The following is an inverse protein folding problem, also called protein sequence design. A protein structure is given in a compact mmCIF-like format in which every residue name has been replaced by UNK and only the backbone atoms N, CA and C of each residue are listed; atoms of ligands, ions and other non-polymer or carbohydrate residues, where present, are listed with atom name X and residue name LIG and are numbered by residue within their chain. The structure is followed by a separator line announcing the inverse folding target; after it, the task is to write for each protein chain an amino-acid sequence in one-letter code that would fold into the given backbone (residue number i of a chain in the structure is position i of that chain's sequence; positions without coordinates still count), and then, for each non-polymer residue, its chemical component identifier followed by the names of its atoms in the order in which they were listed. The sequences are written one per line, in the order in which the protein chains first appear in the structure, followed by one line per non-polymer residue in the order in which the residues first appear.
data_IF_654270924419
#
_entry.id   IF_654270924419
#
_cell.length_a   1.000
_cell.length_b   1.000
_cell.length_c   1.000
_cell.angle_alpha   90.00
_cell.angle_beta   90.00
_cell.angle_gamma   90.00
#
_symmetry.space_group_name_H-M   'P 1'
#
loop_
_entity.id
_entity.type
_entity.pdbx_description
1 polymer ?
#
# COMPACT_ATOMS: atom_id res chain seq x y z
N UNK A 1 4.56 -21.01 -9.84
CA UNK A 1 6.15 -20.38 -9.54
C UNK A 1 6.23 -18.83 -10.07
N UNK A 2 5.98 -18.83 -11.44
CA UNK A 2 6.27 -17.29 -11.36
C UNK A 2 5.29 -16.24 -11.41
N UNK A 3 3.84 -16.63 -11.05
CA UNK A 3 2.93 -15.36 -10.39
C UNK A 3 3.15 -15.53 -9.09
N UNK A 4 3.45 -16.58 -8.61
CA UNK A 4 4.47 -16.06 -6.66
C UNK A 4 5.18 -15.37 -6.51
N UNK A 5 5.89 -15.53 -7.56
CA UNK A 5 7.29 -14.21 -7.16
C UNK A 5 6.64 -12.90 -7.95
N UNK A 6 5.83 -13.01 -8.93
CA UNK A 6 4.98 -11.13 -9.23
C UNK A 6 4.11 -10.85 -8.22
N UNK A 7 3.68 -11.75 -7.87
CA UNK A 7 3.17 -11.80 -6.40
C UNK A 7 3.72 -10.74 -4.99
N UNK A 8 4.58 -11.51 -4.61
CA UNK A 8 5.48 -11.11 -3.32
C UNK A 8 6.22 -9.63 -4.24
N UNK A 9 6.75 -9.60 -5.18
CA UNK A 9 7.54 -8.30 -5.89
C UNK A 9 6.72 -7.11 -5.90
N UNK A 10 4.60 -7.54 -6.46
CA UNK A 10 4.24 -6.42 -6.34
C UNK A 10 3.88 -5.63 -4.83
N UNK A 11 3.58 -6.71 -4.21
CA UNK A 11 3.50 -6.42 -2.44
C UNK A 11 4.51 -5.76 -2.15
N UNK A 12 6.00 -5.65 -2.38
CA UNK A 12 7.10 -5.14 -1.73
C UNK A 12 7.14 -3.50 -2.63
N UNK A 13 7.24 -3.86 -3.92
CA UNK A 13 7.34 -2.43 -4.89
C UNK A 13 6.37 -1.74 -3.95
N UNK A 14 4.61 -1.67 -4.13
CA UNK A 14 3.71 -1.53 -3.52
C UNK A 14 4.20 -0.51 -2.16
N UNK A 15 5.04 -1.10 -1.34
CA UNK A 15 5.56 -0.72 0.22
C UNK A 15 6.56 0.07 -0.34
N UNK A 16 7.07 0.05 -0.96
CA UNK A 16 8.62 0.80 -1.35
C UNK A 16 8.05 2.43 -2.04
N UNK A 17 7.12 2.21 -2.89
CA UNK A 17 6.70 3.66 -3.59
C UNK A 17 6.20 4.49 -2.31
N UNK A 18 5.54 4.02 -1.48
CA UNK A 18 4.86 4.72 -0.65
C UNK A 18 5.70 5.12 0.48
N UNK A 19 6.68 4.21 0.84
CA UNK A 19 7.76 4.76 1.64
C UNK A 19 8.40 6.19 1.03
N UNK A 20 8.72 5.87 -0.48
CA UNK A 20 9.43 6.60 -1.21
C UNK A 20 8.51 8.31 -0.69
N UNK A 21 7.73 8.33 -1.37
CA UNK A 21 6.67 9.15 -1.50
C UNK A 21 6.38 9.98 -0.07
N UNK A 22 6.25 9.27 0.94
CA UNK A 22 5.95 9.93 2.25
C UNK A 22 7.67 10.37 2.97
N UNK A 23 8.74 9.82 2.54
CA UNK A 23 10.07 10.53 2.98
C UNK A 23 10.13 11.71 2.02
N UNK A 24 10.07 11.69 0.65
CA UNK A 24 9.37 13.11 -0.32
C UNK A 24 9.01 14.21 0.70
N UNK A 25 7.50 14.05 1.15
CA UNK A 25 6.76 14.80 1.79
C UNK A 25 7.59 15.04 3.10
N UNK A 26 8.72 14.54 3.86
CA UNK A 26 8.41 14.86 4.88
C UNK A 26 9.85 15.51 5.12
N UNK A 27 10.77 15.90 3.57
CA UNK A 27 11.50 16.49 3.08
C UNK A 27 10.89 17.92 2.92
N UNK A 28 10.05 18.27 1.93
CA UNK A 28 8.75 19.45 1.39
C UNK A 28 8.40 20.16 2.57
N UNK A 29 7.76 19.32 3.35
CA UNK A 29 7.16 19.89 4.31
C UNK A 29 7.39 20.22 5.82
N UNK A 30 8.57 21.64 6.25
CA UNK A 30 8.70 21.76 7.42
C UNK A 30 8.04 21.61 8.71
N UNK A 31 6.24 21.92 8.56
CA UNK A 31 5.87 21.92 9.72
C UNK A 31 5.67 20.94 10.78
N UNK A 32 6.08 20.60 12.41
CA UNK A 32 6.19 20.20 13.49
C UNK A 32 4.93 19.17 13.48
N UNK A 33 3.55 19.51 13.25
CA UNK A 33 2.51 18.57 13.74
C UNK A 33 2.57 17.56 12.44
N UNK A 34 2.64 18.43 11.09
CA UNK A 34 2.95 17.44 10.14
C UNK A 34 3.81 16.58 9.77
N UNK A 35 5.48 16.99 10.21
CA UNK A 35 6.58 16.07 9.92
C UNK A 35 5.80 14.92 11.56
N UNK A 36 5.33 14.98 12.24
CA UNK A 36 4.97 14.11 13.32
C UNK A 36 3.97 12.87 12.65
N UNK A 37 2.92 13.22 11.84
CA UNK A 37 2.19 12.72 11.08
C UNK A 37 2.96 11.59 10.20
N UNK A 38 3.57 12.38 9.37
CA UNK A 38 4.87 12.32 8.28
C UNK A 38 5.33 10.81 8.83
N UNK A 39 5.86 10.75 9.69
CA UNK A 39 6.85 10.29 10.51
C UNK A 39 6.16 8.97 10.39
N UNK A 40 5.01 9.10 11.43
CA UNK A 40 3.79 7.98 11.87
C UNK A 40 3.13 7.43 10.77
N UNK A 41 2.86 8.09 9.34
CA UNK A 41 2.48 7.75 8.58
C UNK A 41 3.35 6.50 7.57
N UNK A 42 4.78 7.02 7.03
CA UNK A 42 5.81 6.06 7.47
C UNK A 42 5.91 4.83 8.11
N UNK A 43 6.23 4.88 9.11
CA UNK A 43 6.40 3.97 9.81
C UNK A 43 5.04 3.36 9.78
N UNK A 44 3.77 3.21 9.68
CA UNK A 44 2.65 2.34 9.91
C UNK A 44 2.74 1.79 8.13
N UNK A 45 2.90 2.83 7.39
CA UNK A 45 3.05 1.71 6.02
C UNK A 45 4.19 0.18 5.86
N UNK A 46 5.66 1.32 6.60
CA UNK A 46 6.24 0.34 6.57
C UNK A 46 6.06 -1.33 7.07
N UNK A 47 5.46 -0.93 9.02
CA UNK A 47 5.26 -2.24 9.23
C UNK A 47 4.66 -2.89 8.74
N UNK A 48 3.40 -2.36 8.05
CA UNK A 48 1.87 -3.36 7.35
C UNK A 48 2.46 -3.42 6.12
N UNK A 49 3.18 -3.02 5.71
CA UNK A 49 4.07 -3.37 4.06
C UNK A 49 4.64 -4.33 4.29
N UNK A 50 5.91 -4.95 5.45
CA UNK A 50 6.56 -6.07 5.69
C UNK A 50 5.70 -7.06 6.47
N UNK A 51 4.66 -6.64 7.12
CA UNK A 51 3.64 -7.62 7.39
C UNK A 51 2.67 -8.83 6.26
N UNK A 52 2.13 -7.74 5.29
CA UNK A 52 1.88 -7.90 3.99
C UNK A 52 2.67 -8.79 3.22
N UNK A 53 3.96 -8.44 3.37
CA UNK A 53 5.32 -9.19 2.29
C UNK A 53 5.43 -10.45 2.99
N UNK A 54 5.38 -10.57 3.94
CA UNK A 54 6.04 -11.88 4.84
C UNK A 54 4.79 -12.69 4.92
N UNK A 55 3.38 -12.22 4.98
CA UNK A 55 2.11 -12.86 4.86
C UNK A 55 1.82 -13.44 3.68
N UNK A 56 2.30 -12.79 2.67
CA UNK A 56 2.06 -13.51 1.00
C UNK A 56 3.51 -14.66 0.84
N UNK A 57 4.71 -14.49 1.35
CA UNK A 57 5.30 -15.43 1.67
C UNK A 57 5.27 -16.56 1.93
N UNK A 58 4.90 -16.82 3.40
CA UNK A 58 3.99 -17.63 4.25
C UNK A 58 2.38 -17.85 3.62
N UNK A 59 2.15 -17.80 2.64
CA UNK A 59 0.68 -17.87 2.61
C UNK A 59 0.29 -19.06 2.57
N UNK A 60 0.82 -20.01 2.66
CA UNK A 60 1.06 -21.64 2.73
C UNK A 60 2.03 -22.57 3.24
N UNK A 61 1.07 -23.96 3.97
CA UNK A 61 1.83 -24.36 4.81
C UNK A 61 1.77 -26.17 4.07
N UNK A 62 2.96 -26.59 3.56
CA UNK A 62 4.46 -25.76 3.02
C UNK A 62 4.01 -25.08 2.01
N UNK A 63 4.63 -24.05 2.07
CA UNK A 63 5.26 -22.71 0.97
C UNK A 63 4.94 -23.35 -0.66
N UNK A 64 5.77 -24.53 -0.66
CA UNK A 64 5.41 -25.60 -2.39
C UNK A 64 3.91 -26.03 -2.27
N UNK A 65 3.70 -26.58 -1.38
CA UNK A 65 1.88 -26.31 -1.47
C UNK A 65 1.45 -25.12 -2.78
N UNK A 66 1.07 -23.71 -2.33
CA UNK A 66 1.02 -22.98 -3.17
C UNK A 66 1.19 -23.09 -4.95
N UNK A 67 2.08 -23.93 -5.56
CA UNK A 67 1.93 -24.49 -6.99
C UNK A 67 2.34 -25.85 -7.28
N UNK A 68 2.02 -27.08 -6.27
CA UNK A 68 1.43 -28.12 -6.08
C UNK A 68 0.44 -28.48 -6.13
N UNK A 69 -0.37 -27.87 -5.61
CA UNK A 69 -1.90 -27.84 -5.42
C UNK A 69 -2.73 -28.16 -6.44
N UNK A 70 -2.31 -27.44 -7.51
CA UNK A 70 -2.54 -27.78 -8.87
C UNK A 70 -2.71 -28.85 -10.05
N UNK A 71 -1.06 -29.41 -9.19
CA UNK A 71 -0.38 -30.69 -10.06
C UNK A 71 -0.58 -32.18 -9.16
N UNK A 72 -0.59 -32.29 -7.84
CA UNK A 72 -1.15 -33.22 -7.11
C UNK A 72 -1.73 -33.05 -6.10
N UNK A 73 -3.03 -33.51 -5.97
CA UNK A 73 -4.33 -32.97 -5.15
C UNK A 73 -3.87 -33.77 -3.54
N UNK A 74 -3.07 -34.83 -4.13
CA UNK A 74 -2.92 -35.46 -2.67
C UNK A 74 -2.01 -34.81 -1.27
N UNK A 75 -1.37 -34.38 -1.92
CA UNK A 75 -0.71 -33.21 -1.29
C UNK A 75 -1.26 -32.72 -0.30
N UNK A 76 -1.13 -32.88 1.21
CA UNK A 76 -2.06 -32.54 2.13
C UNK A 76 -1.16 -31.05 2.45
N UNK A 77 -1.21 -29.93 2.81
CA UNK A 77 -1.45 -28.71 2.48
C UNK A 77 -2.60 -27.58 2.96
N UNK A 78 -2.08 -26.59 3.68
CA UNK A 78 -3.27 -25.64 3.75
C UNK A 78 -2.65 -23.88 3.16
N UNK A 79 -3.60 -23.25 2.44
CA UNK A 79 -3.29 -22.29 2.21
C UNK A 79 -4.45 -21.26 2.68
N UNK A 80 -3.88 -19.72 3.35
CA UNK A 80 -4.55 -19.47 3.92
C UNK A 80 -5.42 -18.07 2.55
N UNK A 81 -6.93 -18.00 2.92
CA UNK A 81 -8.22 -17.47 1.69
C UNK A 81 -6.96 -16.17 1.29
N UNK A 82 -6.69 -16.79 0.02
CA UNK A 82 -5.98 -15.64 -0.70
C UNK A 82 -6.86 -14.63 -1.18
N UNK A 83 -8.08 -14.84 -1.60
CA UNK A 83 -9.00 -14.01 -1.87
C UNK A 83 -9.24 -12.65 -0.76
N UNK A 84 -9.25 -13.12 0.25
CA UNK A 84 -9.58 -12.72 1.19
C UNK A 84 -8.28 -11.23 1.45
N UNK A 85 -6.74 -12.28 1.70
CA UNK A 85 -5.75 -11.58 1.80
C UNK A 85 -5.82 -10.55 0.43
N UNK A 86 -5.91 -10.75 -0.58
CA UNK A 86 -6.14 -9.61 -1.74
C UNK A 86 -6.84 -8.56 -1.44
N UNK A 87 -8.48 -8.70 -1.28
CA UNK A 87 -8.55 -7.46 -0.88
C UNK A 87 -8.91 -6.47 0.36
N UNK A 88 -8.37 -7.56 1.60
CA UNK A 88 -7.58 -6.17 2.61
C UNK A 88 -6.49 -6.14 2.27
N UNK A 89 -6.01 -6.21 1.21
CA UNK A 89 -4.52 -5.58 0.95
C UNK A 89 -4.70 -4.82 -0.43
N UNK A 90 -5.98 -4.64 -1.08
CA UNK A 90 -6.12 -3.89 -1.76
C UNK A 90 -6.69 -2.41 -1.30
N UNK A 91 -7.90 -2.47 -0.36
CA UNK A 91 -8.73 -1.98 0.81
C UNK A 91 -7.59 -1.24 1.44
N UNK A 92 -6.56 -1.68 2.44
CA UNK A 92 -5.30 -1.18 2.96
C UNK A 92 -4.60 -0.15 1.91
N UNK A 93 -4.18 -0.72 0.45
CA UNK A 93 -3.81 0.55 -0.58
C UNK A 93 -4.17 1.20 -0.85
N UNK A 94 -5.50 1.44 -1.17
CA UNK A 94 -6.39 2.60 -1.66
C UNK A 94 -6.85 3.30 -0.15
N UNK A 95 -6.99 3.19 0.38
CA UNK A 95 -6.98 3.59 1.86
C UNK A 95 -5.89 4.48 2.59
N UNK A 96 -4.46 3.95 1.79
CA UNK A 96 -3.13 4.85 2.41
C UNK A 96 -3.27 5.94 1.39
N UNK A 97 -3.48 5.50 0.22
CA UNK A 97 -3.42 6.12 -0.99
C UNK A 97 -4.01 7.73 -1.22
N UNK A 98 -5.63 7.41 -0.36
CA UNK A 98 -6.27 8.57 -0.14
C UNK A 98 -5.93 9.49 1.20
N UNK A 99 -5.04 8.83 2.13
CA UNK A 99 -4.31 9.13 3.53
C UNK A 99 -3.50 9.83 2.97
N UNK A 100 -2.24 9.68 1.83
CA UNK A 100 -1.05 10.26 1.61
C UNK A 100 -1.63 11.20 0.27
N UNK A 101 -2.61 11.47 -0.19
CA UNK A 101 -3.07 12.42 -0.75
C UNK A 101 -3.70 13.75 0.11
N UNK A 102 -4.70 13.82 1.37
CA UNK A 102 -5.45 14.06 1.89
C UNK A 102 -4.09 15.33 3.29
N UNK A 103 -3.08 14.39 3.38
CA UNK A 103 -2.46 15.15 4.32
C UNK A 103 -1.18 16.26 3.35
N UNK A 104 -0.91 16.74 2.25
CA UNK A 104 -0.51 17.76 1.27
C UNK A 104 -2.04 18.61 2.07
N UNK A 105 -2.87 18.31 1.21
CA UNK A 105 -4.48 19.09 1.09
C UNK A 105 -4.54 19.60 2.58
N UNK A 106 -4.49 18.97 3.31
CA UNK A 106 -4.65 19.72 5.01
C UNK A 106 -4.12 21.08 5.61
N UNK A 107 -2.38 20.72 4.82
CA UNK A 107 -1.28 21.63 4.67
C UNK A 107 -1.40 22.84 4.13
N UNK A 108 -2.23 22.48 2.69
CA UNK A 108 -2.90 23.85 1.92
C UNK A 108 -3.91 24.63 2.38
N UNK A 109 -4.86 23.99 3.09
CA UNK A 109 -5.64 24.45 4.54
C UNK A 109 -5.42 25.99 4.81
N UNK A 110 -4.12 25.97 5.68
CA UNK A 110 -3.16 26.99 5.88
C UNK A 110 -2.81 28.20 5.17
N UNK A 111 -2.36 27.73 3.97
CA UNK A 111 -1.57 28.44 3.23
C UNK A 111 -2.46 29.08 1.95
N UNK A 112 -3.20 30.03 1.84
CA UNK A 112 -3.82 30.66 0.85
C UNK A 112 -3.81 30.15 -0.59
N UNK A 113 -4.26 28.88 -0.78
CA UNK A 113 -4.06 28.48 -2.73
C UNK A 113 -5.75 28.45 -2.53
N UNK A 114 -5.35 29.26 -3.97
CA UNK A 114 -7.08 29.37 -4.79
C UNK A 114 -7.65 27.94 -4.69
N UNK A 115 -9.29 27.58 -5.01
CA UNK A 115 -9.75 26.28 -5.44
C UNK A 115 -9.48 25.77 -6.44
N UNK A 116 -8.98 26.61 -7.23
CA UNK A 116 -8.61 25.74 -8.78
C UNK A 116 -7.71 24.33 -8.51
N UNK A 117 -6.77 24.64 -7.64
CA UNK A 117 -5.39 23.34 -7.55
C UNK A 117 -6.52 22.08 -6.49
N UNK A 118 -7.38 22.69 -5.81
CA UNK A 118 -8.38 21.64 -4.93
C UNK A 118 -9.02 20.86 -6.13
N UNK A 119 -9.85 21.52 -7.02
CA UNK A 119 -10.37 20.74 -7.87
C UNK A 119 -9.99 20.15 -9.29
N UNK A 120 -8.20 20.46 -9.32
CA UNK A 120 -7.19 19.76 -9.99
C UNK A 120 -7.23 18.21 -9.55
N UNK A 121 -6.63 18.07 -7.94
CA UNK A 121 -6.50 17.04 -7.60
C UNK A 121 -7.79 16.03 -7.28
N UNK A 122 -9.15 16.55 -7.24
CA UNK A 122 -10.48 15.99 -7.13
C UNK A 122 -10.38 15.07 -8.66
N UNK A 123 -10.20 16.20 -9.95
CA UNK A 123 -10.26 15.82 -11.06
C UNK A 123 -9.32 14.46 -11.49
N UNK A 124 -8.04 15.15 -10.92
CA UNK A 124 -6.80 14.23 -11.15
C UNK A 124 -7.69 12.33 -10.85
N UNK A 125 -7.81 12.48 -9.61
CA UNK A 125 -8.65 11.31 -9.13
C UNK A 125 -9.79 10.57 -9.77
N UNK A 126 -10.66 11.87 -10.07
CA UNK A 126 -11.78 11.54 -10.92
C UNK A 126 -11.07 10.29 -12.74
N UNK A 127 -10.22 11.01 -12.66
CA UNK A 127 -9.97 10.63 -14.43
C UNK A 127 -8.72 9.00 -14.17
N UNK A 128 -8.35 8.90 -13.08
CA UNK A 128 -7.73 7.68 -12.62
C UNK A 128 -8.46 6.62 -12.31
N UNK A 129 -9.69 6.77 -11.82
CA UNK A 129 -10.64 6.47 -11.58
C UNK A 129 -11.87 5.55 -12.47
N UNK A 130 -11.73 6.34 -13.46
CA UNK A 130 -12.41 5.64 -14.84
C UNK A 130 -11.73 5.35 -15.90
#
# INVERSE_FOLDING_TARGET
MFFFVLQIFYLALMCLIKLSLSLFYLYIFPGTTVHRLLVATCVFNAVFGVAFVLTGMFSCTPISHYWTQYVNPEISGRCINLNLFAWVHAAFNIATDLWMLALPLSQIKSLDLSWKKKFGVIFMFLIGAL
#
